data_IF_739740127554
#
_entry.id   IF_739740127554
#
_cell.length_a   1.000
_cell.length_b   1.000
_cell.length_c   1.000
_cell.angle_alpha   90.00
_cell.angle_beta   90.00
_cell.angle_gamma   90.00
#
_symmetry.space_group_name_H-M   'P 1'
#
loop_
_entity.id
_entity.type
_entity.pdbx_description
1 polymer ?
#
# COMPACT_ATOMS: atom_id res chain seq x y z
N UNK A 1 -6.47 -69.23 20.61
CA UNK A 1 -4.98 -68.94 20.01
C UNK A 1 -5.24 -68.19 18.67
N UNK A 2 -5.82 -67.22 18.38
CA UNK A 2 -6.00 -67.31 17.35
C UNK A 2 -5.10 -65.47 17.05
N UNK A 3 -4.51 -65.67 15.91
CA UNK A 3 -3.33 -64.04 15.45
C UNK A 3 -4.39 -63.11 15.16
N UNK A 4 -3.80 -61.78 15.67
CA UNK A 4 -4.78 -60.66 14.76
C UNK A 4 -3.42 -59.27 14.61
N UNK A 5 -2.39 -59.49 13.98
CA UNK A 5 -1.67 -58.55 13.95
C UNK A 5 -2.18 -56.94 13.22
N UNK A 6 -1.54 -56.30 13.83
CA UNK A 6 -2.49 -54.89 13.98
C UNK A 6 -1.36 -53.98 13.41
N UNK A 7 -1.54 -53.85 11.95
CA UNK A 7 -0.74 -53.17 11.10
C UNK A 7 -1.34 -51.20 11.10
N UNK A 8 -0.83 -51.02 11.78
CA UNK A 8 -1.24 -49.17 12.54
C UNK A 8 -0.65 -48.39 11.33
N UNK A 9 -1.24 -48.36 10.24
CA UNK A 9 -1.22 -47.70 8.54
C UNK A 9 -0.14 -46.03 9.36
N UNK A 10 1.22 -45.65 8.80
CA UNK A 10 1.42 -44.12 8.78
C UNK A 10 0.77 -43.11 8.26
N UNK A 11 0.70 -42.62 8.75
CA UNK A 11 -0.45 -41.04 8.32
C UNK A 11 0.97 -40.39 7.22
N UNK A 12 0.90 -40.37 5.98
CA UNK A 12 1.48 -39.48 5.38
C UNK A 12 0.56 -38.27 5.21
N UNK A 13 1.75 -36.69 5.90
CA UNK A 13 1.64 -35.69 6.28
C UNK A 13 2.25 -35.18 4.73
N UNK A 14 1.37 -34.76 3.96
CA UNK A 14 1.40 -33.68 2.95
C UNK A 14 1.88 -32.60 3.28
N UNK A 15 3.13 -31.75 3.06
CA UNK A 15 3.42 -30.72 3.70
C UNK A 15 3.19 -29.97 2.41
N UNK A 16 1.83 -29.10 1.80
CA UNK A 16 1.66 -28.42 1.01
C UNK A 16 2.73 -27.42 1.21
N UNK A 17 3.54 -27.03 0.49
CA UNK A 17 4.43 -25.81 0.26
C UNK A 17 4.02 -24.14 0.75
N UNK A 18 3.67 -23.62 1.52
CA UNK A 18 3.53 -22.18 1.89
C UNK A 18 3.87 -21.04 0.65
N UNK A 19 3.58 -20.84 -0.31
CA UNK A 19 3.92 -19.34 -1.01
C UNK A 19 4.71 -18.35 -0.51
N UNK A 20 5.68 -18.30 -1.21
CA UNK A 20 6.34 -16.97 -0.02
C UNK A 20 5.43 -15.87 -0.40
N UNK A 21 5.70 -14.42 0.48
CA UNK A 21 4.85 -13.40 0.22
C UNK A 21 5.75 -12.79 -1.62
N UNK A 22 6.44 -12.98 -2.20
CA UNK A 22 6.46 -12.71 -3.36
C UNK A 22 6.11 -13.27 -4.18
N UNK A 23 6.07 -14.60 -4.38
CA UNK A 23 4.98 -15.21 -5.29
C UNK A 23 3.95 -15.33 -5.05
N UNK A 24 3.06 -14.79 -3.88
CA UNK A 24 1.52 -14.71 -3.35
C UNK A 24 1.43 -13.22 -4.12
N UNK A 25 2.19 -12.66 -4.07
CA UNK A 25 2.12 -10.97 -4.99
C UNK A 25 2.64 -10.78 -6.14
N UNK A 26 2.97 -11.85 -6.76
CA UNK A 26 3.31 -12.36 -8.34
C UNK A 26 2.10 -12.90 -8.55
N UNK A 27 1.24 -13.63 -7.81
CA UNK A 27 0.27 -14.38 -8.69
C UNK A 27 -0.89 -13.52 -8.15
N UNK A 28 -1.42 -12.95 -7.20
CA UNK A 28 -2.53 -12.00 -6.66
C UNK A 28 -1.92 -10.83 -7.27
N UNK A 29 -1.43 -10.13 -7.41
CA UNK A 29 -1.07 -8.74 -7.43
C UNK A 29 -1.19 -7.80 -6.58
N UNK A 30 -1.11 -8.42 -5.30
CA UNK A 30 -1.32 -7.76 -3.90
C UNK A 30 -0.90 -8.97 -3.38
N UNK A 31 -0.14 -8.58 -1.48
CA UNK A 31 0.24 -9.55 -0.53
C UNK A 31 -0.15 -8.74 0.69
N UNK A 32 -0.61 -9.67 1.76
CA UNK A 32 -0.84 -9.21 2.72
C UNK A 32 0.37 -9.68 3.81
N UNK A 33 0.62 -8.76 4.98
CA UNK A 33 2.22 -8.85 5.55
C UNK A 33 1.47 -8.21 6.91
N UNK A 34 0.94 -9.35 7.80
CA UNK A 34 0.69 -8.91 9.35
C UNK A 34 2.04 -9.04 9.97
N UNK A 35 1.39 -7.80 11.07
CA UNK A 35 2.64 -7.31 11.85
C UNK A 35 3.92 -6.95 10.97
N UNK A 36 3.54 -6.00 9.93
CA UNK A 36 4.65 -5.36 8.83
C UNK A 36 5.28 -4.36 9.92
N UNK A 37 4.49 -3.30 10.34
CA UNK A 37 5.10 -2.60 11.43
C UNK A 37 5.34 -2.85 12.68
N UNK A 38 6.91 -2.53 13.00
CA UNK A 38 7.24 -2.93 14.42
C UNK A 38 6.31 -1.90 15.64
N UNK A 39 5.79 -2.89 16.21
CA UNK A 39 4.98 -2.01 17.58
C UNK A 39 4.86 -0.76 18.32
N UNK A 40 6.31 -0.48 18.76
CA UNK A 40 6.34 0.88 19.12
C UNK A 40 6.24 1.82 17.81
N UNK A 41 6.98 1.73 16.80
CA UNK A 41 6.35 2.55 15.68
C UNK A 41 4.69 2.66 15.32
N UNK A 42 4.27 1.81 15.40
CA UNK A 42 2.62 1.94 15.21
C UNK A 42 1.94 2.85 16.30
N UNK A 43 2.63 2.17 17.69
CA UNK A 43 2.44 3.40 18.85
C UNK A 43 2.93 4.74 18.79
N UNK A 44 3.78 4.95 18.38
CA UNK A 44 4.40 6.18 18.00
C UNK A 44 3.41 7.20 17.05
N UNK A 45 2.98 6.12 15.52
CA UNK A 45 2.60 7.14 14.58
C UNK A 45 1.20 7.59 15.14
N UNK A 46 0.62 6.31 15.88
CA UNK A 46 -0.73 6.44 16.29
C UNK A 46 -0.59 7.95 17.08
N UNK A 47 0.03 7.57 18.06
CA UNK A 47 -0.09 9.12 19.04
C UNK A 47 0.28 10.66 18.17
N UNK A 48 1.46 10.35 17.44
CA UNK A 48 1.24 11.48 15.97
C UNK A 48 0.45 11.94 15.51
N UNK A 49 -0.22 11.14 15.48
CA UNK A 49 -1.19 11.52 13.94
C UNK A 49 -3.12 12.09 15.18
N UNK A 50 -2.88 11.31 16.03
CA UNK A 50 -3.69 11.92 16.55
C UNK A 50 -3.38 13.58 17.05
N UNK A 51 -2.89 13.82 17.52
CA UNK A 51 -2.05 14.97 17.95
C UNK A 51 -2.20 16.13 16.72
N UNK A 52 -1.89 15.42 15.32
CA UNK A 52 -2.25 16.50 14.01
C UNK A 52 -3.72 16.60 14.33
N UNK A 53 -4.46 15.34 14.30
CA UNK A 53 -6.01 15.49 14.33
C UNK A 53 -6.36 16.08 15.34
N UNK A 54 -6.46 16.65 16.60
CA UNK A 54 -7.18 16.94 17.76
C UNK A 54 -6.06 18.70 17.95
N UNK A 55 -5.07 19.20 17.08
CA UNK A 55 -4.66 20.60 16.52
C UNK A 55 -4.93 20.93 15.29
N UNK A 56 -5.68 19.82 14.81
CA UNK A 56 -6.15 20.53 13.28
C UNK A 56 -4.98 20.62 12.61
N UNK A 57 -3.71 20.38 12.36
CA UNK A 57 -2.55 20.13 11.42
C UNK A 57 -2.68 19.84 10.48
N UNK A 58 -3.48 19.36 9.98
CA UNK A 58 -3.91 18.48 8.35
C UNK A 58 -3.96 19.29 7.46
N UNK A 59 -4.13 18.61 6.42
CA UNK A 59 -4.86 18.92 5.00
C UNK A 59 -6.37 18.73 4.92
N UNK A 60 -7.62 19.29 4.32
CA UNK A 60 -8.88 18.61 4.26
C UNK A 60 -8.75 18.75 2.57
N UNK A 61 -8.93 17.87 2.11
CA UNK A 61 -9.43 17.50 0.35
C UNK A 61 -10.74 18.45 0.27
N UNK A 62 -10.48 19.27 -0.96
CA UNK A 62 -11.62 20.24 -1.39
C UNK A 62 -13.25 18.76 -1.48
N UNK A 63 -12.81 17.15 -1.68
CA UNK A 63 -13.83 16.44 -2.29
C UNK A 63 -14.14 15.74 -1.15
N UNK A 64 -13.31 15.80 0.11
CA UNK A 64 -13.00 14.78 1.33
C UNK A 64 -13.32 15.85 2.82
N UNK A 65 -14.07 14.79 3.69
CA UNK A 65 -14.63 14.90 4.57
C UNK A 65 -13.85 14.86 5.57
N UNK A 66 -12.84 14.35 5.37
CA UNK A 66 -11.15 13.23 6.13
C UNK A 66 -10.12 14.32 6.70
N UNK A 67 -9.36 14.18 7.14
CA UNK A 67 -8.08 15.10 7.44
C UNK A 67 -7.37 14.17 6.75
N UNK A 68 -6.24 14.84 5.50
CA UNK A 68 -5.53 14.17 5.27
C UNK A 68 -3.70 14.72 5.79
N UNK A 69 -2.48 14.02 5.49
CA UNK A 69 -1.24 14.56 5.83
C UNK A 69 -0.27 14.23 4.49
N UNK A 70 -0.78 14.49 3.23
CA UNK A 70 -0.22 14.27 2.43
C UNK A 70 1.43 15.16 2.64
N UNK A 71 2.20 14.32 2.53
CA UNK A 71 3.83 14.95 2.11
C UNK A 71 4.57 15.08 3.80
N UNK A 72 3.50 14.42 4.69
CA UNK A 72 3.89 14.41 6.16
C UNK A 72 5.60 13.99 5.92
N UNK A 73 6.37 14.74 7.12
CA UNK A 73 7.82 14.46 7.29
C UNK A 73 7.87 12.87 7.88
N UNK A 74 7.05 12.66 8.60
CA UNK A 74 6.96 11.17 9.68
C UNK A 74 6.27 9.92 8.36
N UNK A 75 5.47 10.41 8.08
CA UNK A 75 5.01 9.58 6.39
C UNK A 75 6.17 9.39 5.28
N UNK A 76 6.76 10.49 5.25
CA UNK A 76 8.16 10.00 4.48
C UNK A 76 8.80 9.60 4.81
N UNK A 77 9.32 9.75 6.04
CA UNK A 77 10.41 8.59 6.26
C UNK A 77 10.17 7.30 6.84
N UNK A 78 8.97 6.86 6.85
CA UNK A 78 8.07 5.56 6.84
C UNK A 78 8.53 5.34 5.16
N UNK A 79 8.04 5.89 4.38
CA UNK A 79 8.14 5.49 3.17
C UNK A 79 9.82 5.11 2.73
N UNK A 80 11.03 5.90 3.36
CA UNK A 80 12.52 5.71 2.90
C UNK A 80 12.72 4.90 3.57
N UNK A 81 12.56 4.52 5.19
CA UNK A 81 13.29 3.27 5.67
C UNK A 81 12.40 2.21 5.18
N UNK A 82 11.11 1.78 5.28
CA UNK A 82 10.29 0.53 4.31
C UNK A 82 10.56 0.23 3.13
N UNK A 83 11.19 1.16 2.32
CA UNK A 83 11.29 0.82 1.23
C UNK A 83 12.58 -0.74 1.30
N UNK A 84 13.14 -0.80 1.45
CA UNK A 84 14.34 -2.30 1.73
C UNK A 84 13.40 -3.37 1.80
N UNK A 85 12.62 -3.34 2.93
CA UNK A 85 11.62 -3.96 3.52
C UNK A 85 10.47 -4.52 2.43
N UNK A 86 9.36 -3.69 1.87
CA UNK A 86 8.50 -4.06 0.70
C UNK A 86 9.73 -4.56 -0.28
N UNK A 87 10.48 -4.28 -0.86
CA UNK A 87 11.42 -5.05 -1.94
C UNK A 87 11.47 -6.27 -1.35
N UNK A 88 12.05 -6.76 -0.62
CA UNK A 88 11.93 -7.97 -0.01
C UNK A 88 10.85 -9.03 0.12
N UNK A 89 9.49 -8.56 0.46
CA UNK A 89 8.00 -8.74 0.45
C UNK A 89 7.80 -9.23 -1.02
N UNK A 90 8.40 -8.13 -2.17
CA UNK A 90 7.78 -8.69 -3.19
C UNK A 90 9.16 -8.87 -4.38
N UNK A 91 10.07 -9.15 -3.79
CA UNK A 91 10.68 -9.28 -5.05
C UNK A 91 11.24 -8.26 -6.12
N UNK A 92 11.04 -7.10 -6.07
CA UNK A 92 11.34 -5.80 -6.97
C UNK A 92 12.42 -4.63 -6.16
N UNK A 93 12.42 -4.25 -7.24
CA UNK A 93 13.61 -2.80 -7.15
C UNK A 93 12.36 -1.82 -7.15
N UNK A 94 12.59 -0.53 -5.98
CA UNK A 94 11.39 0.29 -6.48
C UNK A 94 11.91 1.75 -6.11
N UNK A 95 11.39 2.65 -6.81
CA UNK A 95 11.53 4.25 -6.39
C UNK A 95 10.67 4.88 -5.52
N UNK A 96 11.03 5.39 -4.79
CA UNK A 96 9.84 5.94 -3.51
C UNK A 96 8.88 7.23 -4.98
N UNK A 97 7.87 7.64 -4.62
CA UNK A 97 7.07 8.36 -5.39
C UNK A 97 6.85 9.37 -4.23
N UNK A 98 5.64 8.76 -3.61
CA UNK A 98 4.89 9.67 -2.16
C UNK A 98 4.09 8.70 -1.22
N UNK A 99 4.23 9.71 -0.28
CA UNK A 99 3.66 9.25 1.30
C UNK A 99 2.60 10.30 1.42
N UNK A 100 1.03 9.47 1.61
CA UNK A 100 0.00 9.79 1.87
C UNK A 100 -0.23 9.33 3.85
N UNK A 101 -1.47 10.10 4.65
CA UNK A 101 -1.56 9.76 5.61
C UNK A 101 -3.03 10.03 5.49
N UNK A 102 -4.33 9.44 5.43
CA UNK A 102 -5.35 9.60 5.45
C UNK A 102 -6.30 9.08 7.05
N UNK A 103 -7.09 10.03 7.77
CA UNK A 103 -7.62 10.33 9.39
C UNK A 103 -9.17 9.70 9.00
N UNK A 104 -9.22 8.40 8.63
CA UNK A 104 -11.12 8.89 8.37
C UNK A 104 -11.62 8.72 9.42
N UNK A 105 -12.95 9.31 9.66
CA UNK A 105 -14.17 9.24 10.70
C UNK A 105 -15.36 8.67 10.07
N UNK A 106 -16.59 8.88 11.06
CA UNK A 106 -17.61 8.26 10.56
C UNK A 106 -18.23 8.71 9.81
N UNK A 107 -18.88 8.01 8.52
CA UNK A 107 -19.26 8.53 7.31
C UNK A 107 -18.49 8.53 5.98
N UNK A 108 -17.09 8.70 6.72
CA UNK A 108 -16.00 8.38 4.98
C UNK A 108 -16.39 7.27 4.64
N UNK A 109 -15.85 7.43 3.09
CA UNK A 109 -15.65 6.33 2.45
C UNK A 109 -14.61 6.39 1.12
N UNK A 110 -14.27 5.23 0.60
CA UNK A 110 -12.99 5.52 -0.40
C UNK A 110 -14.07 4.55 -1.40
N UNK A 111 -14.22 5.67 -2.42
CA UNK A 111 -15.16 4.85 -3.75
C UNK A 111 -14.22 3.99 -4.46
N UNK A 112 -14.88 3.08 -5.40
CA UNK A 112 -14.05 2.33 -6.20
C UNK A 112 -13.26 3.04 -7.30
N UNK A 113 -11.83 2.61 -7.40
CA UNK A 113 -10.88 3.07 -7.89
C UNK A 113 -9.93 2.32 -8.22
N UNK A 114 -8.97 2.93 -9.43
CA UNK A 114 -7.08 2.42 -9.59
C UNK A 114 -6.22 3.35 -9.29
N UNK A 115 -5.33 3.67 -8.87
CA UNK A 115 -4.06 4.64 -8.18
C UNK A 115 -4.08 5.12 -9.36
N UNK A 116 -3.22 6.14 -9.51
CA UNK A 116 -2.52 6.82 -10.79
C UNK A 116 -1.17 5.82 -11.13
N UNK A 117 -0.61 6.30 -12.57
CA UNK A 117 0.88 5.43 -12.48
C UNK A 117 1.87 5.74 -11.65
N UNK A 118 2.14 6.65 -11.03
CA UNK A 118 3.25 7.30 -9.86
C UNK A 118 3.02 6.20 -8.60
N UNK A 119 1.99 5.45 -8.65
CA UNK A 119 1.61 4.28 -7.58
C UNK A 119 1.43 2.82 -8.00
N UNK A 120 2.63 2.48 -8.82
CA UNK A 120 2.55 1.53 -9.73
C UNK A 120 2.74 0.21 -8.68
N UNK A 121 3.31 0.42 -7.55
CA UNK A 121 2.70 -0.27 -6.30
C UNK A 121 2.28 0.68 -5.28
N UNK A 122 1.50 0.15 -4.53
CA UNK A 122 1.25 0.93 -3.10
C UNK A 122 1.06 0.29 -1.79
N UNK A 123 1.91 0.51 -0.86
CA UNK A 123 1.26 0.20 0.57
C UNK A 123 0.47 0.86 1.31
N UNK A 124 -0.12 0.13 1.73
CA UNK A 124 -1.49 0.13 2.63
C UNK A 124 -1.17 0.06 4.16
N UNK A 125 -0.68 0.55 5.14
CA UNK A 125 -0.55 0.24 6.52
C UNK A 125 -1.66 0.93 7.37
N UNK A 126 -2.47 -0.01 8.31
CA UNK A 126 -3.12 0.04 8.97
C UNK A 126 -2.47 1.08 10.36
N UNK A 127 -2.55 2.27 10.98
CA UNK A 127 -1.55 2.71 12.19
C UNK A 127 -2.53 2.70 13.46
N UNK A 128 -3.88 2.81 13.33
CA UNK A 128 -4.35 2.85 13.99
C UNK A 128 -6.35 2.62 13.76
N UNK A 129 -7.02 2.04 14.67
CA UNK A 129 -8.42 2.10 14.44
C UNK A 129 -9.51 2.05 15.77
N UNK A 130 -10.39 2.43 15.60
CA UNK A 130 -11.57 1.79 16.66
C UNK A 130 -11.86 0.54 16.48
N UNK A 131 -12.95 0.24 16.90
CA UNK A 131 -13.40 -1.30 17.47
C UNK A 131 -13.97 -1.76 16.36
N UNK A 132 -15.21 -0.95 15.07
CA UNK A 132 -15.53 -1.22 14.17
C UNK A 132 -14.49 -1.99 13.15
N UNK A 133 -14.80 -2.72 12.61
CA UNK A 133 -14.17 -3.44 11.52
C UNK A 133 -14.57 -2.71 9.97
N UNK A 134 -13.18 -2.32 9.26
CA UNK A 134 -13.81 -1.60 8.26
C UNK A 134 -12.55 -2.34 7.47
N UNK A 135 -13.16 -3.21 6.46
CA UNK A 135 -12.27 -3.69 5.38
C UNK A 135 -12.07 -3.03 4.02
N UNK A 136 -10.86 -3.19 3.24
CA UNK A 136 -10.35 -3.05 2.15
C UNK A 136 -10.50 -3.99 1.27
N UNK A 137 -11.64 -3.36 0.59
CA UNK A 137 -12.03 -4.19 -0.64
C UNK A 137 -10.81 -4.03 -2.07
N UNK A 138 -10.55 -5.39 -2.78
CA UNK A 138 -9.67 -5.29 -4.01
C UNK A 138 -9.64 -6.32 -4.75
N UNK A 139 -9.69 -5.55 -6.05
CA UNK A 139 -9.94 -6.42 -6.84
C UNK A 139 -9.60 -6.34 -8.20
N UNK A 140 -9.14 -7.79 -8.83
CA UNK A 140 -8.59 -7.75 -10.46
C UNK A 140 -9.33 -7.81 -11.37
N UNK A 141 -10.80 -7.81 -11.49
CA UNK A 141 -12.12 -7.26 -12.28
C UNK A 141 -12.67 -8.99 -12.11
N UNK A 142 -12.41 -9.98 -11.56
CA UNK A 142 -12.78 -11.24 -11.81
C UNK A 142 -13.56 -11.69 -10.53
N UNK A 143 -12.05 -11.34 -9.12
CA UNK A 143 -12.40 -11.68 -8.11
C UNK A 143 -12.69 -10.91 -7.21
N UNK A 144 -13.19 -10.60 -5.79
CA UNK A 144 -13.30 -9.31 -5.04
C UNK A 144 -12.53 -9.89 -4.00
N UNK A 145 -11.81 -9.51 -3.44
CA UNK A 145 -11.13 -9.88 -2.28
C UNK A 145 -11.67 -8.60 -0.82
N UNK A 146 -11.76 -8.82 0.05
CA UNK A 146 -11.61 -8.23 1.37
C UNK A 146 -10.88 -8.59 2.82
N UNK A 147 -10.82 -7.16 2.95
CA UNK A 147 -8.98 -7.49 3.83
C UNK A 147 -9.35 -6.58 5.17
N UNK A 148 -9.59 -7.25 6.92
CA UNK A 148 -9.61 -6.48 7.59
C UNK A 148 -7.44 -6.57 8.37
N UNK A 149 -7.60 -5.16 8.79
CA UNK A 149 -5.38 -5.03 9.19
C UNK A 149 -6.01 -4.61 10.50
N UNK A 150 -5.11 -5.32 10.98
CA UNK A 150 -4.97 -4.49 12.64
C UNK A 150 -3.75 -3.82 12.64
N UNK A 151 -3.80 -2.90 13.42
CA UNK A 151 -2.73 -1.68 13.38
C UNK A 151 -1.47 -2.36 13.40
N UNK A 152 -0.63 -1.92 12.61
CA UNK A 152 0.68 -2.85 12.15
C UNK A 152 0.88 -3.45 11.16
N UNK A 153 -0.58 -4.06 10.35
CA UNK A 153 -0.61 -4.56 9.20
C UNK A 153 -0.12 -3.90 8.13
N UNK A 154 -0.15 -4.66 6.94
CA UNK A 154 0.21 -3.80 5.72
C UNK A 154 -0.54 -5.12 4.42
N UNK A 155 -0.98 -4.48 3.36
CA UNK A 155 -1.39 -4.65 2.27
C UNK A 155 -0.30 -4.16 1.19
N UNK A 156 0.84 -4.84 0.30
CA UNK A 156 1.22 -4.74 -0.95
C UNK A 156 0.80 -4.53 -1.90
N UNK A 157 0.38 -3.38 -2.99
CA UNK A 157 -0.59 -4.08 -3.90
C UNK A 157 -0.08 -3.22 -5.09
N UNK A 158 -0.46 -3.71 -6.72
CA UNK A 158 -0.05 -3.14 -7.64
C UNK A 158 -1.46 -2.33 -7.94
N UNK A 159 -1.44 -1.01 -7.20
CA UNK A 159 -2.19 0.16 -7.20
C UNK A 159 -3.05 0.74 -8.27
N UNK A 160 -2.18 0.96 -9.75
CA UNK A 160 -1.73 0.80 -10.95
C UNK A 160 -3.09 -0.17 -11.73
N UNK A 161 -3.10 -1.16 -10.94
CA UNK A 161 -3.95 -2.28 -11.76
C UNK A 161 -5.38 -2.70 -11.02
N UNK A 162 -5.30 -2.55 -9.79
CA UNK A 162 -6.23 -3.28 -8.79
C UNK A 162 -7.48 -2.59 -8.72
N UNK A 163 -8.50 -2.74 -8.59
CA UNK A 163 -9.75 -1.78 -8.18
C UNK A 163 -9.53 -2.00 -6.94
N UNK A 164 -9.66 -0.92 -5.98
CA UNK A 164 -10.09 -0.76 -4.45
C UNK A 164 -10.33 0.34 -3.83
N UNK A 165 -11.45 -0.56 -3.03
CA UNK A 165 -12.54 1.08 -2.06
C UNK A 165 -12.73 0.48 -0.79
N UNK A 166 -13.18 1.12 -0.31
CA UNK A 166 -13.94 0.99 1.36
C UNK A 166 -15.09 1.32 1.44
N UNK A 167 -16.55 0.73 1.96
CA UNK A 167 -17.49 1.00 1.79
C UNK A 167 -17.74 2.34 2.99
N UNK A 168 -18.80 2.87 3.52
CA UNK A 168 -19.79 3.30 4.34
C UNK A 168 -18.79 3.51 6.02
N UNK A 169 -17.80 4.32 6.05
CA UNK A 169 -17.09 3.80 7.66
C UNK A 169 -18.26 4.47 8.86
N UNK A 170 -18.31 2.99 9.51
CA UNK A 170 -19.42 3.63 10.64
C UNK A 170 -18.84 3.59 12.35
N UNK A 171 -17.55 3.37 12.58
CA UNK A 171 -16.62 4.01 13.25
C UNK A 171 -15.92 4.44 13.31
N UNK A 172 -15.66 5.14 14.41
CA UNK A 172 -15.47 6.80 15.25
C UNK A 172 -14.07 6.97 14.64
N UNK A 173 -13.06 6.31 14.21
CA UNK A 173 -11.47 6.98 13.79
C UNK A 173 -11.05 5.65 13.56
N UNK A 174 -9.98 5.64 12.10
CA UNK A 174 -8.96 5.02 11.24
C UNK A 174 -8.19 5.55 10.90
N UNK A 175 -7.06 5.38 10.99
CA UNK A 175 -5.99 6.25 10.12
C UNK A 175 -4.96 5.01 9.17
N UNK A 176 -5.26 5.32 8.49
CA UNK A 176 -4.07 4.21 7.29
C UNK A 176 -2.95 5.42 6.77
N UNK A 177 -1.63 4.77 6.93
CA UNK A 177 -0.57 5.41 5.94
C UNK A 177 -0.79 4.92 4.81
N UNK A 178 -0.33 5.41 3.33
CA UNK A 178 -0.06 5.07 2.28
C UNK A 178 1.28 5.37 1.62
N UNK A 179 2.28 4.54 1.31
CA UNK A 179 3.12 4.75 0.63
C UNK A 179 3.20 4.75 -0.72
N UNK A 180 4.05 5.31 -1.69
CA UNK A 180 4.07 4.91 -3.34
C UNK A 180 5.10 4.48 -4.23
N UNK A 181 5.01 3.81 -4.64
CA UNK A 181 6.08 3.07 -5.79
C UNK A 181 6.23 3.02 -6.80
N UNK A 182 7.22 3.47 -7.77
CA UNK A 182 7.20 2.87 -9.10
C UNK A 182 8.55 1.75 -9.36
N UNK A 183 8.46 0.59 -10.43
CA UNK A 183 9.50 -0.28 -10.31
C UNK A 183 10.67 0.11 -10.87
N UNK A 184 11.78 0.18 -10.33
CA UNK A 184 13.69 0.87 -10.97
C UNK A 184 13.63 -0.14 -12.27
N UNK A 185 13.96 0.39 -13.46
CA UNK A 185 13.73 -0.04 -14.71
C UNK A 185 12.78 -0.24 -15.48
N UNK A 186 11.76 -0.15 -14.54
CA UNK A 186 10.53 -0.08 -15.21
C UNK A 186 9.45 0.94 -16.20
N UNK A 187 8.42 -0.07 -16.55
CA UNK A 187 7.90 1.04 -17.66
C UNK A 187 7.13 2.78 -17.08
N UNK A 188 7.29 2.89 -16.10
CA UNK A 188 6.93 4.03 -15.39
C UNK A 188 8.31 4.62 -14.07
N UNK A 189 9.39 4.28 -14.57
CA UNK A 189 10.98 4.52 -13.66
C UNK A 189 11.23 6.40 -14.00
N UNK A 190 10.31 6.53 -14.95
CA UNK A 190 10.63 8.52 -14.90
C UNK A 190 10.00 9.21 -13.86
N UNK A 191 8.62 8.18 -13.23
CA UNK A 191 7.87 8.98 -12.49
C UNK A 191 8.81 8.64 -10.55
N UNK A 192 9.66 8.18 -10.90
CA UNK A 192 10.46 8.04 -9.28
C UNK A 192 10.61 9.66 -9.05
N UNK A 193 9.99 9.95 -7.23
CA UNK A 193 10.04 10.73 -6.61
C UNK A 193 8.93 11.65 -6.89
N UNK A 194 7.96 11.27 -7.85
CA UNK A 194 7.10 12.32 -8.00
C UNK A 194 5.84 12.42 -7.30
N UNK A 195 5.60 13.59 -7.07
CA UNK A 195 4.47 14.41 -5.89
C UNK A 195 5.47 14.70 -5.28
N UNK A 196 6.75 14.75 -4.80
CA UNK A 196 7.80 15.60 -3.41
C UNK A 196 8.43 16.57 -4.15
N UNK A 197 8.24 17.61 -3.39
CA UNK A 197 8.89 18.73 -3.67
C UNK A 197 10.67 18.21 -3.26
N UNK A 198 11.75 19.41 -3.74
CA UNK A 198 12.92 18.91 -3.21
C UNK A 198 13.12 18.23 -2.26
N UNK A 199 13.75 16.97 -1.93
CA UNK A 199 13.69 16.47 -1.26
C UNK A 199 14.74 17.34 -0.02
N UNK A 200 14.93 17.01 1.12
CA UNK A 200 15.57 17.90 2.74
C UNK A 200 16.89 17.08 2.66
N UNK A 201 17.37 15.98 1.79
CA UNK A 201 18.90 15.50 2.46
C UNK A 201 18.99 14.62 1.30
N UNK A 202 20.19 14.65 0.46
CA UNK A 202 21.01 14.04 -1.06
C UNK A 202 21.84 12.84 -0.21
N UNK A 203 22.21 11.73 -0.42
CA UNK A 203 23.40 11.27 -0.37
C UNK A 203 24.55 11.46 -1.36
N UNK A 204 25.27 11.91 -0.74
CA UNK A 204 26.42 12.59 -1.66
C UNK A 204 27.32 11.15 -2.89
N UNK A 205 26.96 11.27 -3.96
CA UNK A 205 26.96 10.42 -5.22
C UNK A 205 26.56 9.92 -6.06
N UNK A 206 24.56 10.32 -5.74
CA UNK A 206 23.63 10.46 -6.31
C UNK A 206 23.40 11.43 -7.47
N UNK A 207 24.23 10.98 -8.75
CA UNK A 207 23.67 12.48 -10.20
C UNK A 207 22.41 12.38 -10.19
N UNK A 208 21.85 13.72 -9.82
CA UNK A 208 20.42 14.10 -10.18
C UNK A 208 20.20 13.46 -11.34
N UNK A 209 18.55 12.88 -11.34
CA UNK A 209 17.68 13.81 -12.45
C UNK A 209 17.10 15.07 -11.72
N UNK A 210 16.83 16.18 -12.55
CA UNK A 210 16.38 17.27 -12.18
C UNK A 210 15.10 16.82 -12.04
N UNK A 211 14.53 18.29 -11.38
CA UNK A 211 12.22 18.00 -11.75
C UNK A 211 12.33 17.11 -12.33
N UNK A 212 11.21 16.16 -12.79
CA UNK A 212 11.26 15.24 -14.06
C UNK A 212 10.26 15.98 -14.56
N UNK A 213 10.93 16.97 -15.65
CA UNK A 213 9.94 17.27 -16.71
C UNK A 213 9.22 15.93 -17.08
N UNK A 214 8.39 15.77 -16.95
CA UNK A 214 7.83 14.53 -17.80
C UNK A 214 7.85 14.61 -18.88
N UNK A 215 8.71 13.86 -19.99
CA UNK A 215 9.20 14.01 -21.14
C UNK A 215 7.75 13.52 -21.87
N UNK A 216 7.59 14.27 -23.17
CA UNK A 216 6.83 14.03 -24.45
C UNK A 216 6.06 12.85 -24.28
N UNK A 217 7.39 11.74 -23.89
CA UNK A 217 7.16 10.01 -23.91
C UNK A 217 6.61 9.52 -22.92
N UNK A 218 6.69 10.19 -21.59
CA UNK A 218 6.45 9.85 -20.35
C UNK A 218 5.14 10.26 -20.19
N UNK A 219 4.62 11.79 -20.51
CA UNK A 219 3.35 11.92 -20.87
C UNK A 219 2.28 11.31 -21.68
N UNK A 220 3.01 10.53 -23.29
CA UNK A 220 1.66 10.11 -23.87
C UNK A 220 2.12 8.67 -23.19
N UNK A 221 3.05 8.06 -22.83
CA UNK A 221 2.70 6.61 -22.18
C UNK A 221 1.77 6.77 -20.60
N UNK A 222 1.94 8.25 -20.38
CA UNK A 222 0.61 8.00 -19.46
C UNK A 222 -0.81 8.24 -19.73
N UNK A 223 -0.85 9.02 -20.69
CA UNK A 223 -1.79 9.50 -21.69
C UNK A 223 -2.62 8.25 -22.24
N UNK A 224 -1.70 7.45 -23.04
CA UNK A 224 -1.87 6.39 -23.48
C UNK A 224 -2.51 5.27 -22.66
N UNK A 225 -2.20 5.11 -21.29
CA UNK A 225 -2.61 3.83 -20.28
C UNK A 225 -3.98 4.59 -19.89
N UNK A 226 -4.72 6.08 -19.83
CA UNK A 226 -5.24 6.28 -19.58
C UNK A 226 -6.34 6.04 -21.22
N UNK A 227 -5.85 6.47 -22.19
CA UNK A 227 -6.84 6.07 -23.34
C UNK A 227 -7.26 4.94 -23.78
N UNK A 228 -5.95 3.91 -23.44
CA UNK A 228 -6.53 2.25 -23.57
C UNK A 228 -8.05 2.06 -21.96
N UNK A 229 -7.97 2.71 -20.78
CA UNK A 229 -8.76 2.40 -20.20
C UNK A 229 -9.90 2.88 -20.43
N UNK A 230 -10.42 3.88 -21.77
CA UNK A 230 -11.18 4.19 -22.26
C UNK A 230 -11.84 3.83 -23.26
N UNK A 231 -11.38 3.18 -24.16
CA UNK A 231 -12.05 2.32 -24.68
C UNK A 231 -12.11 0.76 -24.93
N UNK A 232 -12.55 0.28 -24.18
CA UNK A 232 -13.17 -1.12 -23.20
C UNK A 232 -14.36 -0.22 -22.72
N UNK A 233 -15.23 0.25 -23.51
CA UNK A 233 -16.57 -0.20 -23.04
C UNK A 233 -17.05 -0.70 -24.22
#
# INVERSE_FOLDING_TARGET
MTDAETKTDAETKTDAETMTNAETFKKNNFVIVRNFLDPFLVKYLASYYREVRDHGAGQFHTDWTSLNCNGDPAADAVLYSLRSTIEAEIGLKLWPTYSFVRIYKKGDSVGRHKDSPANQISCNMNIARGDVDWPLGVSDGETNNSVIFQPGDAMIYRGFMLDHWREKFQGDHQVQLIVGFVVQDGRFDGLRFYGRGKPMYQPKGVRRAGPVKLTKAVLWRIREAYRKRAGTE
#
